data_IF_089997765576
#
_entry.id   IF_089997765576
#
_cell.length_a   1.000
_cell.length_b   1.000
_cell.length_c   1.000
_cell.angle_alpha   90.00
_cell.angle_beta   90.00
_cell.angle_gamma   90.00
#
_symmetry.space_group_name_H-M   'P 1'
#
loop_
_entity.id
_entity.type
_entity.pdbx_description
1 polymer ?
#
# COMPACT_ATOMS: atom_id res chain seq x y z
N UNK A 1 -20.17 43.12 -43.43
CA UNK A 1 -20.91 41.71 -43.14
C UNK A 1 -21.18 41.62 -42.17
N UNK A 2 -22.38 41.39 -41.70
CA UNK A 2 -22.84 41.04 -40.42
C UNK A 2 -22.17 40.18 -39.94
N UNK A 3 -21.77 39.70 -38.55
CA UNK A 3 -22.08 38.49 -37.74
C UNK A 3 -23.10 37.64 -37.96
N UNK A 4 -24.55 38.06 -37.66
CA UNK A 4 -25.86 37.38 -37.96
C UNK A 4 -25.90 36.84 -39.69
N UNK A 5 -25.45 37.72 -40.33
CA UNK A 5 -25.37 36.59 -42.44
C UNK A 5 -24.63 35.79 -42.25
N UNK A 6 -23.36 36.02 -41.38
CA UNK A 6 -22.45 34.36 -41.69
C UNK A 6 -22.83 33.42 -40.61
N UNK A 7 -23.60 33.96 -39.71
CA UNK A 7 -23.66 32.38 -38.96
C UNK A 7 -25.64 32.11 -39.07
N UNK A 8 -26.20 32.66 -40.02
CA UNK A 8 -27.21 31.86 -40.52
C UNK A 8 -27.39 31.23 -41.92
N UNK A 9 -26.04 31.92 -42.84
CA UNK A 9 -25.36 30.64 -43.67
C UNK A 9 -25.33 29.58 -43.17
N UNK A 10 -24.24 29.78 -42.40
CA UNK A 10 -23.17 28.67 -41.85
C UNK A 10 -24.71 27.65 -40.74
N UNK A 11 -25.81 28.12 -40.27
CA UNK A 11 -26.87 27.39 -40.01
C UNK A 11 -27.64 26.69 -40.95
N UNK A 12 -27.64 27.47 -42.02
CA UNK A 12 -29.00 26.87 -43.33
C UNK A 12 -27.88 25.86 -43.85
N UNK A 13 -26.69 25.84 -44.17
CA UNK A 13 -25.82 25.02 -44.61
C UNK A 13 -25.90 23.32 -43.53
N UNK A 14 -25.80 23.91 -42.36
CA UNK A 14 -25.48 23.03 -41.13
C UNK A 14 -27.43 21.89 -41.25
N UNK A 15 -28.07 22.64 -41.38
CA UNK A 15 -29.46 22.14 -41.22
C UNK A 15 -29.89 21.52 -42.78
N UNK A 16 -29.60 21.88 -43.94
CA UNK A 16 -29.34 21.17 -45.48
C UNK A 16 -28.49 20.21 -44.85
N UNK A 17 -27.46 20.02 -44.30
CA UNK A 17 -26.76 18.84 -43.98
C UNK A 17 -27.29 17.74 -43.33
N UNK A 18 -27.81 18.14 -42.27
CA UNK A 18 -28.66 17.41 -41.34
C UNK A 18 -30.04 16.64 -41.99
N UNK A 19 -30.84 17.55 -42.62
CA UNK A 19 -31.69 16.96 -43.37
C UNK A 19 -31.32 16.03 -44.16
N UNK A 20 -30.45 15.54 -45.13
CA UNK A 20 -29.44 14.87 -45.90
C UNK A 20 -29.21 13.64 -45.29
N UNK A 21 -28.02 13.58 -43.70
CA UNK A 21 -28.31 12.57 -42.86
C UNK A 21 -29.99 11.74 -42.74
N UNK A 22 -30.83 12.77 -42.19
CA UNK A 22 -31.55 12.25 -41.84
C UNK A 22 -32.32 11.36 -42.76
N UNK A 23 -32.14 11.56 -44.24
CA UNK A 23 -32.72 11.06 -45.41
C UNK A 23 -31.66 9.48 -45.68
N UNK A 24 -30.24 9.55 -45.58
CA UNK A 24 -29.50 8.64 -45.78
C UNK A 24 -29.93 7.64 -44.17
N UNK A 25 -30.09 8.37 -42.66
CA UNK A 25 -30.71 7.26 -41.53
C UNK A 25 -31.80 6.34 -41.70
N UNK A 26 -32.62 6.87 -42.64
CA UNK A 26 -33.91 5.77 -42.62
C UNK A 26 -33.63 4.89 -43.63
N UNK A 27 -33.08 5.30 -44.97
CA UNK A 27 -32.62 3.66 -45.72
C UNK A 27 -31.83 3.50 -45.47
N UNK A 28 -30.99 3.53 -44.27
CA UNK A 28 -29.81 2.62 -44.37
C UNK A 28 -29.52 2.78 -42.65
N UNK A 29 -30.45 1.61 -41.32
CA UNK A 29 -30.28 2.21 -40.48
C UNK A 29 -28.73 1.30 -39.80
N UNK A 30 -28.00 0.27 -40.29
CA UNK A 30 -26.83 0.00 -39.97
C UNK A 30 -25.83 0.86 -40.10
N UNK A 31 -26.12 2.11 -40.36
CA UNK A 31 -24.98 3.33 -40.21
C UNK A 31 -25.09 3.74 -39.01
N UNK A 32 -26.68 3.93 -38.85
CA UNK A 32 -25.81 4.16 -37.38
C UNK A 32 -25.45 3.02 -36.16
N UNK A 33 -26.01 2.07 -36.25
CA UNK A 33 -26.52 1.07 -35.37
C UNK A 33 -24.64 0.18 -34.94
N UNK A 34 -24.03 0.44 -35.85
CA UNK A 34 -22.59 0.12 -35.89
C UNK A 34 -22.08 0.81 -35.42
N UNK A 35 -21.81 2.27 -35.42
CA UNK A 35 -20.88 3.64 -34.46
C UNK A 35 -21.36 3.46 -33.20
N UNK A 36 -22.59 3.23 -32.84
CA UNK A 36 -23.97 3.24 -31.74
C UNK A 36 -23.01 1.79 -30.80
N UNK A 37 -23.40 0.59 -31.07
CA UNK A 37 -22.30 -0.58 -30.59
C UNK A 37 -21.54 -0.30 -30.61
N UNK A 38 -20.13 0.30 -31.30
CA UNK A 38 -18.96 0.23 -30.72
C UNK A 38 -18.54 0.89 -29.90
N UNK A 39 -19.52 2.52 -29.92
CA UNK A 39 -19.49 3.21 -28.53
C UNK A 39 -19.83 2.63 -27.39
N UNK A 40 -20.90 1.80 -27.39
CA UNK A 40 -21.85 1.08 -26.29
C UNK A 40 -20.69 0.06 -25.84
N UNK A 41 -19.82 -0.34 -26.30
CA UNK A 41 -18.82 -1.76 -26.42
C UNK A 41 -17.49 -0.89 -25.46
N UNK A 42 -16.96 -0.14 -26.45
CA UNK A 42 -15.54 0.64 -26.14
C UNK A 42 -15.90 1.35 -24.08
N UNK A 43 -16.98 2.02 -24.07
CA UNK A 43 -17.27 2.49 -23.28
C UNK A 43 -17.46 1.27 -22.41
N UNK A 44 -18.20 0.22 -22.21
CA UNK A 44 -18.22 -0.54 -21.42
C UNK A 44 -17.10 -1.47 -21.50
N UNK A 45 -16.12 -1.79 -22.13
CA UNK A 45 -14.58 -2.00 -21.88
C UNK A 45 -13.62 -1.57 -21.13
N UNK A 46 -14.03 0.34 -21.60
CA UNK A 46 -13.12 1.41 -21.00
C UNK A 46 -13.22 1.36 -19.86
N UNK A 47 -14.52 1.43 -19.30
CA UNK A 47 -15.02 1.56 -17.94
C UNK A 47 -14.59 0.40 -16.99
N UNK A 48 -15.04 -1.00 -17.73
CA UNK A 48 -14.28 -2.33 -17.23
C UNK A 48 -12.44 -2.03 -16.40
N UNK A 49 -12.36 -1.46 -17.61
CA UNK A 49 -10.44 -1.75 -17.30
C UNK A 49 -10.41 -0.94 -16.14
N UNK A 50 -10.69 0.41 -16.37
CA UNK A 50 -10.40 1.12 -15.16
C UNK A 50 -10.85 0.68 -13.52
N UNK A 51 -12.23 0.18 -13.58
CA UNK A 51 -12.52 0.06 -12.53
C UNK A 51 -11.89 -1.47 -12.35
N UNK A 52 -11.06 -2.47 -12.72
CA UNK A 52 -10.30 -3.49 -12.76
C UNK A 52 -8.79 -3.09 -12.66
N UNK A 53 -8.52 -2.02 -13.01
CA UNK A 53 -6.88 -2.26 -12.79
C UNK A 53 -6.98 -1.01 -11.07
N UNK A 54 -8.07 -0.22 -10.89
CA UNK A 54 -8.38 0.10 -9.49
C UNK A 54 -8.40 -0.44 -8.47
N UNK A 55 -9.26 -1.67 -8.78
CA UNK A 55 -9.60 -2.95 -7.56
C UNK A 55 -7.57 -3.71 -7.58
N UNK A 56 -7.32 -4.09 -8.31
CA UNK A 56 -5.96 -4.43 -8.73
C UNK A 56 -5.29 -3.86 -8.05
N UNK A 57 -4.60 -2.44 -8.27
CA UNK A 57 -3.82 -1.74 -7.37
C UNK A 57 -4.31 -1.25 -6.11
N UNK A 58 -5.53 -1.38 -5.64
CA UNK A 58 -6.06 -1.15 -4.20
C UNK A 58 -5.51 -2.46 -3.82
N UNK A 59 -5.60 -3.68 -4.07
CA UNK A 59 -5.40 -5.00 -3.51
C UNK A 59 -4.13 -4.88 -3.86
N UNK A 60 -3.40 -4.68 -4.46
CA UNK A 60 -1.65 -4.61 -4.38
C UNK A 60 -0.81 -3.85 -3.24
N UNK A 61 -1.55 -2.85 -2.86
CA UNK A 61 -1.26 -1.80 -1.68
C UNK A 61 -1.62 -2.56 -0.27
N UNK A 62 -3.04 -2.71 -0.49
CA UNK A 62 -3.06 -3.53 1.09
C UNK A 62 -2.40 -4.45 1.33
N UNK A 63 -1.67 -5.45 -0.09
CA UNK A 63 -1.11 -6.27 0.03
C UNK A 63 -0.15 -6.37 0.68
N UNK A 64 0.97 -5.24 0.08
CA UNK A 64 2.27 -4.14 0.38
C UNK A 64 2.08 -3.63 1.77
N UNK A 65 1.04 -2.94 2.46
CA UNK A 65 0.45 -2.58 3.77
C UNK A 65 0.75 -4.08 4.78
N UNK A 66 0.29 -4.94 3.97
CA UNK A 66 0.10 -5.88 5.28
C UNK A 66 1.42 -7.13 5.32
N UNK A 67 2.40 -6.30 4.10
CA UNK A 67 3.46 -6.84 4.63
C UNK A 67 4.54 -6.34 5.36
N UNK A 68 4.26 -4.87 5.21
CA UNK A 68 5.40 -3.72 6.07
C UNK A 68 5.28 -4.16 7.42
N UNK A 69 3.60 -4.27 7.50
CA UNK A 69 3.45 -4.48 8.86
C UNK A 69 3.77 -5.43 9.53
N UNK A 70 3.63 -6.66 8.99
CA UNK A 70 3.84 -7.64 9.67
C UNK A 70 5.60 -7.69 9.61
N UNK A 71 6.46 -7.11 8.83
CA UNK A 71 7.84 -7.29 8.76
C UNK A 71 7.90 -6.34 10.57
N UNK A 72 7.73 -5.14 10.71
CA UNK A 72 7.76 -4.34 11.49
C UNK A 72 7.19 -4.96 12.87
N UNK A 73 5.89 -6.09 12.86
CA UNK A 73 5.88 -6.68 13.99
C UNK A 73 6.77 -7.52 14.48
N UNK A 74 7.31 -8.53 13.66
CA UNK A 74 8.82 -9.39 13.68
C UNK A 74 10.02 -8.74 13.96
N UNK A 75 9.87 -7.34 13.85
CA UNK A 75 10.75 -6.72 14.27
C UNK A 75 10.22 -6.49 15.92
N UNK A 76 9.78 -5.70 16.40
CA UNK A 76 9.06 -5.58 17.51
C UNK A 76 9.43 -7.04 18.50
N UNK A 77 8.84 -8.37 17.90
CA UNK A 77 8.76 -9.07 18.96
C UNK A 77 10.20 -9.93 18.92
N UNK A 78 11.16 -9.88 17.79
CA UNK A 78 12.56 -9.68 18.05
C UNK A 78 13.26 -8.98 18.60
N UNK A 79 13.32 -7.86 19.14
CA UNK A 79 13.57 -6.15 20.09
C UNK A 79 13.18 -6.58 21.46
N UNK A 80 11.66 -7.25 21.66
CA UNK A 80 11.37 -7.98 22.97
C UNK A 80 12.07 -8.54 23.02
N UNK A 81 12.22 -9.91 22.61
CA UNK A 81 12.85 -11.38 22.89
C UNK A 81 14.03 -11.06 22.92
N UNK A 82 14.86 -9.54 22.13
CA UNK A 82 16.65 -9.58 22.87
C UNK A 82 16.40 -8.95 24.70
N UNK A 83 15.26 -8.37 24.48
CA UNK A 83 15.34 -7.22 25.26
C UNK A 83 14.66 -8.29 27.16
N UNK A 84 14.12 -9.04 26.74
CA UNK A 84 13.90 -9.94 28.02
C UNK A 84 14.91 -11.26 28.65
N UNK A 85 16.15 -11.48 27.37
CA UNK A 85 16.83 -12.33 27.72
C UNK A 85 17.71 -11.79 28.66
N UNK A 86 18.61 -10.48 29.38
CA UNK A 86 19.12 -10.39 30.36
C UNK A 86 18.30 -10.56 31.73
N UNK A 87 17.06 -9.96 31.69
CA UNK A 87 15.88 -10.12 32.94
C UNK A 87 15.82 -11.58 33.54
N UNK A 88 15.90 -12.56 32.31
CA UNK A 88 15.60 -13.94 32.37
C UNK A 88 16.99 -14.18 33.09
N UNK A 89 18.50 -13.86 33.11
CA UNK A 89 19.07 -14.17 33.49
C UNK A 89 19.45 -13.10 34.68
N UNK A 90 19.55 -12.29 34.71
CA UNK A 90 19.71 -12.06 36.19
C UNK A 90 18.51 -12.39 36.90
N UNK A 91 17.59 -12.88 36.53
CA UNK A 91 16.60 -13.62 37.78
C UNK A 91 17.40 -14.89 38.25
N UNK A 92 17.37 -15.94 37.14
CA UNK A 92 18.60 -17.13 37.10
C UNK A 92 19.59 -16.77 38.50
N UNK A 93 20.37 -15.62 38.34
CA UNK A 93 21.70 -15.43 39.29
C UNK A 93 21.17 -14.88 40.41
N UNK A 94 19.99 -14.17 40.52
CA UNK A 94 19.18 -14.28 41.54
C UNK A 94 18.58 -15.32 42.51
N UNK A 95 18.10 -16.53 41.45
CA UNK A 95 17.63 -17.28 42.60
C UNK A 95 18.74 -18.32 42.73
N UNK A 96 20.38 -18.19 42.20
CA UNK A 96 21.23 -18.87 42.40
C UNK A 96 22.20 -18.76 43.96
N UNK A 97 21.96 -17.49 44.18
CA UNK A 97 22.56 -16.60 45.51
C UNK A 97 21.34 -15.76 45.93
N UNK A 98 20.44 -16.11 46.81
CA UNK A 98 19.33 -14.82 47.24
C UNK A 98 20.14 -14.08 47.90
N UNK A 99 21.16 -13.92 48.47
CA UNK A 99 21.29 -13.35 49.93
C UNK A 99 21.93 -11.51 49.01
N UNK A 100 20.66 -10.78 49.99
CA UNK A 100 21.14 -9.51 49.25
C UNK A 100 22.13 -8.78 49.43
N UNK A 101 23.23 -9.13 50.97
CA UNK A 101 24.88 -8.43 50.94
C UNK A 101 25.53 -8.59 49.19
N UNK A 102 25.13 -10.08 48.90
CA UNK A 102 26.46 -10.47 47.79
C UNK A 102 25.89 -9.88 46.72
N UNK A 103 24.40 -9.81 46.49
CA UNK A 103 23.17 -8.98 44.90
C UNK A 103 24.17 -7.47 45.17
N UNK A 104 23.96 -6.75 46.29
CA UNK A 104 24.09 -5.70 45.69
C UNK A 104 25.22 -5.19 45.55
N UNK A 105 26.62 -5.72 45.96
CA UNK A 105 27.84 -6.01 45.69
C UNK A 105 28.31 -6.19 44.06
N UNK A 106 27.26 -7.37 43.41
CA UNK A 106 27.34 -7.57 42.34
C UNK A 106 26.93 -6.89 41.47
N UNK A 107 25.75 -6.38 41.81
CA UNK A 107 24.33 -5.90 40.91
C UNK A 107 24.64 -5.15 39.75
N UNK A 108 25.18 -3.66 40.05
CA UNK A 108 25.98 -2.80 39.04
C UNK A 108 26.84 -3.26 37.70
N UNK A 109 27.36 -4.72 38.46
CA UNK A 109 28.74 -5.29 37.19
C UNK A 109 27.63 -5.90 36.33
N UNK A 110 26.73 -6.83 36.83
CA UNK A 110 25.59 -7.83 36.08
C UNK A 110 24.66 -6.23 35.20
N UNK A 111 24.07 -5.99 35.90
CA UNK A 111 23.38 -4.52 35.14
C UNK A 111 24.10 -3.76 33.65
N UNK A 112 25.12 -3.29 34.38
CA UNK A 112 26.05 -2.66 33.13
C UNK A 112 26.13 -3.57 32.06
N UNK A 113 26.34 -4.95 32.38
CA UNK A 113 26.75 -6.59 31.40
C UNK A 113 25.59 -6.15 30.73
N UNK A 114 24.03 -6.21 31.06
CA UNK A 114 23.08 -6.73 30.57
C UNK A 114 22.68 -5.51 30.05
N UNK A 115 22.63 -4.38 30.16
CA UNK A 115 22.38 -3.27 29.10
C UNK A 115 23.28 -3.37 28.05
N UNK A 116 24.46 -3.64 28.06
CA UNK A 116 25.37 -3.82 27.05
C UNK A 116 25.31 -5.51 26.22
N UNK A 117 24.36 -6.15 26.55
CA UNK A 117 23.63 -6.89 25.59
C UNK A 117 22.57 -7.00 25.01
N UNK A 118 21.82 -6.09 24.82
CA UNK A 118 20.63 -5.47 24.75
C UNK A 118 20.81 -4.40 23.36
N UNK A 119 20.09 -3.69 22.00
CA UNK A 119 20.13 -2.84 21.67
C UNK A 119 20.31 -1.38 22.19
N UNK A 120 21.20 -0.63 21.48
CA UNK A 120 21.42 1.12 22.44
C UNK A 120 20.37 1.33 22.59
N UNK A 121 19.90 2.12 23.78
CA UNK A 121 19.05 2.66 23.75
C UNK A 121 17.72 1.90 24.40
N UNK A 122 17.78 0.56 23.90
CA UNK A 122 16.60 -0.55 23.73
C UNK A 122 16.51 -0.14 25.56
N UNK A 123 17.57 -0.78 26.91
CA UNK A 123 17.53 -0.77 27.91
C UNK A 123 17.28 0.62 28.56
N UNK A 124 16.89 1.38 29.46
CA UNK A 124 17.38 2.84 30.43
C UNK A 124 18.09 2.74 31.55
N UNK A 125 17.36 1.66 32.32
CA UNK A 125 17.78 1.21 33.79
C UNK A 125 17.54 0.18 34.32
N UNK A 126 18.15 -0.63 34.94
CA UNK A 126 17.96 -2.11 35.51
C UNK A 126 17.66 -2.18 36.86
N UNK A 127 16.95 -2.20 37.92
CA UNK A 127 17.26 -2.17 39.48
C UNK A 127 16.66 -4.05 40.13
N UNK A 128 16.68 -4.03 41.54
CA UNK A 128 16.18 -4.89 42.05
C UNK A 128 15.31 -4.57 43.31
N UNK A 129 14.13 -5.16 43.36
CA UNK A 129 12.94 -5.22 44.43
C UNK A 129 13.03 -6.91 45.04
N UNK A 130 13.39 -6.23 45.85
CA UNK A 130 13.34 -7.67 47.07
C UNK A 130 12.48 -7.27 47.57
N UNK A 131 11.25 -8.03 47.90
CA UNK A 131 9.96 -8.18 48.43
C UNK A 131 9.18 -6.89 48.29
N UNK A 132 9.03 -6.39 46.68
CA UNK A 132 8.05 -5.06 46.21
C UNK A 132 8.81 -4.08 46.63
N UNK A 133 10.13 -3.81 47.12
CA UNK A 133 10.59 -2.64 47.24
C UNK A 133 12.21 -2.26 46.50
N UNK A 134 12.17 -1.32 45.63
CA UNK A 134 13.44 -1.17 44.76
C UNK A 134 14.61 -0.68 45.75
N UNK A 135 15.92 -1.41 45.60
CA UNK A 135 16.78 -1.27 46.59
C UNK A 135 17.72 -1.27 45.62
N UNK A 136 17.91 -1.51 44.70
CA UNK A 136 19.26 -1.33 43.65
C UNK A 136 18.94 -0.75 42.18
N UNK A 137 19.43 -0.14 41.96
CA UNK A 137 19.31 0.72 40.72
C UNK A 137 20.30 0.97 39.65
N UNK A 138 20.46 0.71 38.31
CA UNK A 138 21.47 1.11 37.40
C UNK A 138 21.06 1.22 36.38
N UNK A 139 21.70 2.67 35.76
CA UNK A 139 22.50 3.63 36.36
C UNK A 139 21.37 3.99 37.77
N UNK A 140 22.69 4.54 38.68
CA UNK A 140 21.56 5.05 39.74
C UNK A 140 22.20 6.17 39.97
N UNK A 141 21.55 7.26 39.00
CA UNK A 141 21.78 8.55 38.32
C UNK A 141 20.54 9.57 38.45
N UNK A 142 20.62 10.81 38.08
CA UNK A 142 19.13 11.86 37.69
C UNK A 142 17.99 11.48 38.31
N UNK A 143 17.41 10.93 37.62
CA UNK A 143 16.17 11.15 38.10
C UNK A 143 15.50 9.62 38.54
N UNK A 144 16.30 8.60 38.32
CA UNK A 144 16.42 7.25 38.50
C UNK A 144 16.24 7.10 40.26
N UNK A 145 17.13 7.84 40.52
CA UNK A 145 17.36 7.97 42.23
C UNK A 145 15.84 8.26 43.26
N UNK A 146 14.95 8.70 42.06
CA UNK A 146 13.68 9.13 42.75
C UNK A 146 12.89 7.72 42.74
N UNK A 147 13.23 6.66 42.58
CA UNK A 147 12.46 5.42 42.46
C UNK A 147 13.32 4.57 44.03
N UNK A 148 14.09 4.98 44.16
CA UNK A 148 15.24 4.23 45.40
C UNK A 148 14.35 4.27 46.59
N UNK A 149 14.11 2.52 47.30
CA UNK A 149 13.76 2.54 48.25
C UNK A 149 11.46 2.47 48.48
N UNK A 150 11.31 2.48 46.83
CA UNK A 150 10.24 2.86 46.82
C UNK A 150 9.53 1.23 47.05
N UNK A 151 8.41 1.12 47.85
CA UNK A 151 7.48 0.46 47.97
C UNK A 151 6.24 -0.29 47.19
N UNK A 152 6.53 -1.12 46.23
CA UNK A 152 5.03 -0.96 45.07
C UNK A 152 4.07 -1.68 45.45
N UNK A 153 3.95 -2.68 46.17
CA UNK A 153 2.83 -2.82 46.79
C UNK A 153 1.79 -2.11 48.08
N UNK A 154 2.53 -1.22 48.40
CA UNK A 154 2.21 0.49 48.92
C UNK A 154 1.30 0.97 48.05
N UNK A 155 1.66 1.15 46.67
CA UNK A 155 0.83 2.13 46.21
C UNK A 155 -0.59 1.59 45.80
N UNK A 156 -1.21 3.04 45.05
CA UNK A 156 -2.93 2.69 44.71
C UNK A 156 -2.57 1.61 43.44
N UNK A 157 -1.59 1.53 42.73
CA UNK A 157 -1.46 0.81 41.39
C UNK A 157 -1.03 -0.53 41.60
N UNK A 158 -0.95 -0.86 43.06
CA UNK A 158 -0.41 -2.25 43.66
C UNK A 158 -1.25 -3.61 43.04
N UNK A 159 -2.67 -3.30 42.18
CA UNK A 159 -3.05 -4.89 41.65
C UNK A 159 -1.98 -5.58 40.46
N UNK A 160 -1.39 -4.40 40.06
CA UNK A 160 -0.66 -4.68 39.17
C UNK A 160 0.58 -5.46 39.69
N UNK A 161 1.18 -5.29 40.69
CA UNK A 161 2.52 -6.10 41.51
C UNK A 161 1.88 -7.52 41.83
N UNK A 162 0.89 -7.44 42.13
CA UNK A 162 0.22 -8.55 42.96
C UNK A 162 0.01 -9.52 41.62
N UNK A 163 -0.75 -8.88 40.89
CA UNK A 163 -1.26 -10.09 39.70
C UNK A 163 0.17 -10.60 38.29
N UNK A 164 1.41 -9.57 38.56
CA UNK A 164 2.35 -10.35 38.17
C UNK A 164 3.26 -11.53 39.32
N UNK A 165 2.74 -11.07 40.53
CA UNK A 165 3.74 -11.81 41.40
C UNK A 165 2.84 -13.37 41.26
N UNK A 166 1.94 -13.23 40.94
CA UNK A 166 0.51 -14.28 40.83
C UNK A 166 0.55 -15.15 40.13
N UNK A 167 0.88 -14.42 38.87
CA UNK A 167 1.20 -15.07 37.47
C UNK A 167 2.50 -16.18 36.97
N UNK A 168 3.31 -15.88 38.34
CA UNK A 168 5.19 -16.78 38.27
C UNK A 168 5.45 -16.91 36.83
N UNK A 169 5.39 -15.88 35.88
CA UNK A 169 6.08 -15.88 35.06
C UNK A 169 6.42 -14.65 34.43
N UNK A 170 7.17 -14.58 33.46
CA UNK A 170 7.28 -13.16 32.79
C UNK A 170 6.37 -12.43 32.41
N UNK A 171 6.16 -11.13 32.66
CA UNK A 171 5.16 -10.40 32.16
C UNK A 171 5.80 -8.83 31.35
N UNK A 172 4.71 -8.31 30.64
CA UNK A 172 4.91 -7.28 29.87
C UNK A 172 4.01 -6.37 30.42
N UNK A 173 3.39 -5.56 30.95
CA UNK A 173 2.88 -4.42 31.16
C UNK A 173 2.98 -2.99 31.05
N UNK A 174 2.52 -2.27 30.00
CA UNK A 174 2.75 -0.82 29.85
C UNK A 174 1.39 -0.41 28.34
N UNK A 175 1.64 0.73 28.04
CA UNK A 175 2.55 1.70 28.98
C UNK A 175 1.74 2.53 30.36
N UNK A 176 3.12 3.12 31.43
CA UNK A 176 2.94 3.36 32.73
C UNK A 176 3.63 4.61 32.85
N UNK A 177 2.81 5.63 33.19
CA UNK A 177 3.79 6.71 34.32
C UNK A 177 4.78 6.19 35.10
N UNK A 178 6.06 6.54 35.32
CA UNK A 178 6.82 6.23 35.96
C UNK A 178 7.65 7.42 37.03
N UNK A 179 8.08 7.45 38.59
CA UNK A 179 8.61 7.86 39.17
C UNK A 179 9.86 8.72 39.09
N UNK A 180 10.57 8.45 37.86
CA UNK A 180 11.12 9.00 37.02
C UNK A 180 10.71 10.24 36.30
N UNK A 181 9.75 10.65 36.28
CA UNK A 181 9.44 11.51 35.39
C UNK A 181 9.43 11.22 33.23
N UNK A 182 8.73 10.13 33.51
CA UNK A 182 8.93 9.70 31.91
C UNK A 182 7.82 8.00 32.04
N UNK A 183 7.24 8.04 30.81
CA UNK A 183 6.19 6.87 30.33
C UNK A 183 7.19 5.85 29.74
N UNK A 184 6.34 4.74 30.18
CA UNK A 184 7.16 3.14 29.89
C UNK A 184 6.02 1.91 30.01
N UNK A 185 7.20 1.00 29.85
CA UNK A 185 6.47 -0.27 29.05
C UNK A 185 7.61 -1.02 30.34
N UNK A 186 6.96 -2.21 31.41
CA UNK A 186 7.90 -2.69 32.13
C UNK A 186 8.01 -4.18 31.44
N UNK A 187 8.92 -5.18 31.98
CA UNK A 187 8.73 -6.27 31.91
C UNK A 187 9.37 -7.45 32.82
N UNK A 188 8.89 -7.76 33.36
CA UNK A 188 9.00 -8.46 34.90
C UNK A 188 9.01 -9.89 35.29
N UNK A 189 10.23 -10.14 36.18
CA UNK A 189 10.37 -11.56 36.25
C UNK A 189 10.32 -12.10 37.71
N UNK A 190 9.20 -12.49 38.21
CA UNK A 190 8.89 -12.83 39.91
C UNK A 190 9.87 -13.46 39.85
N UNK A 191 10.41 -13.84 41.54
CA UNK A 191 11.52 -14.67 41.80
C UNK A 191 10.86 -15.49 43.11
N UNK A 192 10.89 -16.85 43.01
CA UNK A 192 10.24 -17.48 44.10
C UNK A 192 11.67 -18.48 44.28
N UNK A 193 12.10 -18.91 45.57
CA UNK A 193 13.08 -19.20 46.39
C UNK A 193 12.65 -20.50 46.63
N UNK A 194 12.74 -22.08 46.42
CA UNK A 194 12.36 -22.81 47.13
C UNK A 194 13.62 -23.52 48.30
N UNK A 195 13.20 -24.30 49.02
CA UNK A 195 13.94 -24.85 49.78
C UNK A 195 14.03 -23.87 50.88
N UNK A 196 13.39 -22.69 51.12
CA UNK A 196 13.44 -22.12 52.29
C UNK A 196 12.51 -22.10 53.61
N UNK A 197 13.13 -21.64 54.28
CA UNK A 197 11.81 -21.41 55.88
C UNK A 197 10.77 -20.61 55.95
N UNK A 198 10.09 -20.04 56.70
CA UNK A 198 9.19 -19.49 56.18
C UNK A 198 9.55 -18.29 57.01
N UNK A 199 10.68 -18.20 57.67
CA UNK A 199 11.14 -16.83 58.23
C UNK A 199 12.07 -16.33 57.72
N UNK A 200 12.94 -16.90 56.72
CA UNK A 200 13.76 -16.52 55.79
C UNK A 200 13.60 -14.94 54.69
N UNK A 201 14.48 -14.20 55.26
CA UNK A 201 14.53 -12.64 54.56
C UNK A 201 15.51 -12.51 53.70
N UNK A 202 16.27 -13.44 53.27
CA UNK A 202 17.51 -13.23 52.44
C UNK A 202 18.27 -11.95 52.42
N UNK A 203 18.51 -11.80 53.94
CA UNK A 203 19.77 -11.00 54.31
C UNK A 203 18.69 -9.50 54.49
N UNK A 204 17.55 -9.26 54.25
CA UNK A 204 16.99 -7.76 54.42
C UNK A 204 16.33 -8.12 55.73
N UNK A 205 15.82 -6.86 56.16
CA UNK A 205 15.32 -6.35 57.73
C UNK A 205 14.09 -6.57 57.72
N UNK A 206 13.25 -6.69 56.22
CA UNK A 206 12.05 -6.75 56.64
C UNK A 206 11.62 -7.21 55.58
N UNK A 207 10.33 -8.31 55.30
CA UNK A 207 9.55 -8.97 53.85
C UNK A 207 8.54 -7.94 53.52
N UNK A 208 8.28 -8.91 52.75
CA UNK A 208 6.85 -8.31 51.92
C UNK A 208 5.64 -7.58 52.39
N UNK A 209 5.21 -6.53 52.66
CA UNK A 209 3.85 -5.42 52.92
C UNK A 209 3.46 -5.44 52.16
N UNK A 210 2.14 -6.19 52.56
CA UNK A 210 0.64 -6.27 52.01
C UNK A 210 0.18 -7.09 50.58
N UNK A 211 1.26 -7.65 50.76
CA UNK A 211 1.16 -9.24 49.91
C UNK A 211 1.29 -10.57 50.08
N UNK A 212 -0.45 -10.76 49.98
CA UNK A 212 -0.91 -12.47 50.68
C UNK A 212 -0.42 -13.36 49.65
N UNK A 213 0.57 -12.84 48.35
CA UNK A 213 0.70 -13.99 47.80
C UNK A 213 2.17 -14.19 47.78
N UNK A 214 2.79 -13.56 48.29
CA UNK A 214 4.33 -13.43 48.57
C UNK A 214 4.70 -14.04 49.78
N UNK A 215 3.49 -14.65 50.77
CA UNK A 215 3.76 -15.63 51.72
C UNK A 215 4.42 -16.68 51.03
N UNK A 216 5.15 -17.30 52.49
CA UNK A 216 5.47 -18.88 51.74
C UNK A 216 4.62 -19.56 51.93
N UNK A 217 4.92 -20.24 50.55
CA UNK A 217 4.20 -21.96 50.34
C UNK A 217 4.52 -22.73 51.11
N UNK A 218 3.86 -23.86 51.72
CA UNK A 218 3.97 -24.84 52.64
C UNK A 218 4.17 -26.36 51.28
N UNK A 219 3.14 -25.77 50.56
CA UNK A 219 3.18 -26.97 49.72
C UNK A 219 4.19 -27.18 48.74
N UNK A 220 5.10 -25.84 48.30
CA UNK A 220 6.16 -26.23 47.15
C UNK A 220 7.50 -25.66 47.90
N UNK A 221 7.46 -25.14 49.60
CA UNK A 221 8.92 -24.76 50.16
C UNK A 221 9.01 -23.29 49.40
N UNK A 222 8.13 -22.39 48.97
CA UNK A 222 8.85 -21.79 48.17
C UNK A 222 8.29 -20.46 48.67
N UNK A 223 9.11 -19.60 48.49
CA UNK A 223 9.02 -17.75 49.21
C UNK A 223 9.48 -16.72 47.93
N UNK A 224 8.60 -16.14 47.82
CA UNK A 224 8.50 -14.40 47.00
C UNK A 224 9.84 -13.94 47.52
N UNK A 225 11.12 -13.98 46.83
CA UNK A 225 12.27 -13.00 47.37
C UNK A 225 12.50 -11.75 46.64
N UNK A 226 11.27 -11.60 45.45
CA UNK A 226 10.92 -10.29 45.10
C UNK A 226 11.08 -10.45 43.41
N UNK A 227 11.22 -9.19 43.17
CA UNK A 227 11.42 -8.89 42.00
C UNK A 227 12.39 -8.27 40.92
N UNK A 228 13.24 -8.78 39.92
CA UNK A 228 14.34 -7.37 40.17
C UNK A 228 13.78 -6.41 39.02
N UNK A 229 13.90 -5.34 39.14
CA UNK A 229 13.67 -4.50 37.59
C UNK A 229 14.45 -4.08 36.28
N UNK A 230 13.68 -3.17 35.65
CA UNK A 230 14.75 -1.98 34.92
C UNK A 230 13.56 -0.82 34.21
N UNK A 231 13.64 -0.16 33.63
CA UNK A 231 12.82 1.88 33.96
C UNK A 231 13.08 2.46 32.59
N UNK A 232 11.85 2.19 31.63
CA UNK A 232 11.77 3.00 30.31
C UNK A 232 11.20 4.35 30.36
N UNK A 233 12.03 5.00 29.42
CA UNK A 233 11.34 6.55 28.98
C UNK A 233 11.13 6.66 27.61
N UNK A 234 9.85 7.78 28.15
CA UNK A 234 9.50 8.95 27.37
C UNK A 234 9.37 10.38 27.60
N UNK A 235 9.50 11.32 26.72
CA UNK A 235 9.47 12.76 26.67
C UNK A 235 8.93 12.83 28.18
N UNK A 236 9.56 14.26 27.99
CA UNK A 236 9.19 14.94 29.23
C UNK A 236 7.44 15.82 29.59
N UNK A 237 7.25 15.33 30.00
CA UNK A 237 5.08 15.52 30.20
C UNK A 237 5.82 16.43 31.21
N UNK A 238 5.37 18.01 30.76
CA UNK A 238 4.63 18.86 32.04
C UNK A 238 3.50 18.58 32.29
N UNK A 239 3.45 18.99 33.41
CA UNK A 239 1.83 18.97 34.46
C UNK A 239 0.84 17.80 35.13
N UNK A 240 0.69 17.68 36.65
CA UNK A 240 -0.26 16.83 37.02
C UNK A 240 0.32 15.58 37.00
N UNK A 241 0.31 15.35 38.78
CA UNK A 241 -0.20 14.88 39.81
C UNK A 241 -0.86 13.54 39.34
N UNK A 242 0.49 12.13 39.82
CA UNK A 242 -0.24 10.76 40.21
C UNK A 242 0.51 9.68 39.91
N UNK A 243 1.47 9.38 40.95
CA UNK A 243 1.89 8.13 41.16
C UNK A 243 2.25 6.45 40.73
N UNK A 244 3.32 6.45 40.39
CA UNK A 244 4.25 5.52 40.64
C UNK A 244 3.83 3.33 40.66
N UNK A 245 5.03 2.78 40.11
CA UNK A 245 5.06 1.71 40.24
C UNK A 245 6.93 1.33 39.31
N UNK A 246 7.24 0.12 40.24
CA UNK A 246 8.54 -0.42 39.64
C UNK A 246 9.16 -2.10 39.35
N UNK A 247 9.19 -2.56 38.84
CA UNK A 247 10.19 -4.33 38.41
C UNK A 247 10.44 -4.77 37.09
N UNK A 248 11.25 -5.56 37.02
CA UNK A 248 11.80 -6.17 35.69
C UNK A 248 11.17 -5.44 34.42
N UNK A 249 12.43 -4.87 34.12
CA UNK A 249 11.88 -3.48 32.46
C UNK A 249 12.82 -3.49 32.10
N UNK A 250 13.33 -4.41 31.15
CA UNK A 250 14.73 -3.88 29.86
C UNK A 250 13.47 -3.10 28.78
N UNK A 251 13.93 -1.71 28.99
CA UNK A 251 13.32 -0.69 27.95
C UNK A 251 13.48 -1.45 26.73
N UNK A 252 12.48 -0.70 25.91
CA UNK A 252 12.55 0.08 24.55
C UNK A 252 12.19 1.16 24.33
N UNK A 253 13.34 2.12 23.78
CA UNK A 253 12.66 3.77 24.14
C UNK A 253 11.73 3.38 22.95
N UNK A 254 10.47 4.06 23.43
CA UNK A 254 9.25 4.05 22.72
C UNK A 254 9.83 4.70 21.02
N UNK A 255 10.57 5.57 21.21
CA UNK A 255 11.56 6.16 20.01
C UNK A 255 12.20 4.67 18.77
N UNK A 256 12.73 4.00 19.93
CA UNK A 256 13.25 3.03 18.85
C UNK A 256 11.95 2.00 18.32
N UNK A 257 10.51 1.72 19.22
CA UNK A 257 9.63 0.70 19.06
C UNK A 257 8.88 1.61 17.58
N UNK A 258 8.89 2.82 17.80
CA UNK A 258 8.70 4.03 16.39
C UNK A 258 9.35 3.68 15.48
N UNK A 259 10.38 3.69 15.73
CA UNK A 259 12.05 3.58 14.86
C UNK A 259 11.94 1.90 13.62
N UNK A 260 11.09 1.39 14.75
CA UNK A 260 10.46 -0.28 14.29
C UNK A 260 9.51 0.16 13.25
N UNK A 261 8.94 1.34 13.69
CA UNK A 261 7.37 2.09 12.62
C UNK A 261 7.92 2.57 11.43
N UNK A 262 9.34 3.49 12.13
CA UNK A 262 10.05 4.65 11.04
C UNK A 262 9.38 3.92 9.71
N UNK A 263 9.54 2.41 8.52
CA UNK A 263 8.99 1.94 7.48
C UNK A 263 7.69 2.30 7.32
N UNK A 264 6.97 2.25 8.38
CA UNK A 264 5.39 2.67 7.97
C UNK A 264 5.05 4.20 7.64
N UNK A 265 6.20 4.96 8.63
CA UNK A 265 5.68 6.52 8.42
C UNK A 265 6.67 6.90 6.95
N UNK A 266 7.70 6.40 6.80
CA UNK A 266 8.34 6.31 5.34
C UNK A 266 7.48 6.22 4.09
N UNK A 267 6.87 5.23 4.16
CA UNK A 267 5.88 4.65 3.91
C UNK A 267 4.60 5.25 3.23
N UNK A 268 4.47 6.32 4.00
CA UNK A 268 3.15 7.08 4.19
C UNK A 268 2.36 6.54 5.03
N UNK A 269 2.35 5.74 5.42
CA UNK A 269 0.95 5.03 6.07
C UNK A 269 0.42 5.58 7.53
N UNK A 270 -0.60 5.51 7.76
CA UNK A 270 -1.23 6.19 9.29
C UNK A 270 -1.16 4.48 9.79
N UNK A 271 -1.14 4.71 11.28
CA UNK A 271 -0.96 3.42 11.89
C UNK A 271 -1.57 3.74 13.16
N UNK A 272 -1.39 2.68 13.60
CA UNK A 272 -2.38 2.54 15.20
C UNK A 272 -2.55 1.10 15.81
N UNK A 273 -1.85 1.44 16.89
CA UNK A 273 -1.31 0.01 18.13
C UNK A 273 -2.69 -0.07 18.27
N UNK A 274 -3.18 -0.96 18.64
CA UNK A 274 -4.29 -1.84 19.70
C UNK A 274 -4.33 -3.06 19.94
N UNK A 275 -4.84 -3.30 21.48
CA UNK A 275 -4.26 -4.49 21.94
C UNK A 275 -5.36 -5.49 21.62
N UNK A 276 -5.72 -6.59 21.68
CA UNK A 276 -6.57 -8.02 21.65
C UNK A 276 -6.83 -7.82 23.25
N UNK A 277 -7.86 -7.49 23.26
CA UNK A 277 -8.86 -7.79 24.66
C UNK A 277 -9.55 -6.42 24.45
N UNK A 278 -10.93 -7.03 24.71
CA UNK A 278 -12.37 -6.36 24.61
C UNK A 278 -12.44 -4.96 25.37
N UNK A 279 -12.46 -3.89 24.77
CA UNK A 279 -12.99 -2.71 25.40
C UNK A 279 -12.57 -1.58 24.91
N UNK A 280 -13.28 -0.53 24.88
CA UNK A 280 -13.65 0.52 24.28
C UNK A 280 -13.41 0.96 25.84
N UNK A 281 -12.26 2.20 26.29
CA UNK A 281 -12.29 3.18 27.52
C UNK A 281 -12.82 3.63 27.38
N UNK A 282 -13.99 3.92 28.37
CA UNK A 282 -14.59 5.30 28.49
C UNK A 282 -14.63 6.05 30.58
N UNK A 283 -13.58 6.90 29.54
CA UNK A 283 -12.66 7.92 31.01
C UNK A 283 -13.25 8.03 32.13
N UNK A 284 -14.50 7.24 32.36
CA UNK A 284 -15.12 8.09 33.89
C UNK A 284 -15.29 7.08 34.71
N UNK A 285 -15.19 5.48 34.35
CA UNK A 285 -15.74 4.34 35.43
C UNK A 285 -13.89 3.63 35.91
N UNK A 286 -13.86 3.23 37.00
CA UNK A 286 -12.87 2.39 37.63
C UNK A 286 -13.01 0.84 36.66
N UNK A 287 -12.31 0.81 35.97
CA UNK A 287 -12.47 -0.72 35.32
C UNK A 287 -11.37 -1.60 36.07
N UNK A 288 -11.50 -2.70 36.12
CA UNK A 288 -10.88 -3.92 36.77
C UNK A 288 -10.02 -4.07 35.70
N UNK A 289 -8.37 -4.11 36.30
CA UNK A 289 -7.39 -4.36 35.48
C UNK A 289 -7.46 -5.59 33.89
N UNK A 290 -7.29 -5.04 33.18
CA UNK A 290 -7.33 -5.31 30.94
C UNK A 290 -7.05 -4.24 30.34
N UNK A 291 -6.43 -3.67 30.39
CA UNK A 291 -5.86 -2.52 29.22
C UNK A 291 -5.22 -1.41 29.55
N UNK A 292 -4.51 -0.49 28.71
CA UNK A 292 -4.15 -0.83 27.05
C UNK A 292 -2.93 0.05 26.74
N UNK A 293 -1.97 -0.19 25.73
CA UNK A 293 -1.01 0.73 25.09
C UNK A 293 -2.43 1.14 23.79
N UNK A 294 -2.46 2.50 23.77
CA UNK A 294 -2.80 3.14 22.67
C UNK A 294 -1.79 3.86 22.27
N UNK A 295 -1.16 3.41 21.16
CA UNK A 295 -0.57 4.62 20.52
C UNK A 295 -0.80 4.81 18.97
N UNK A 296 -1.62 6.02 19.45
CA UNK A 296 -1.84 7.11 18.29
C UNK A 296 -1.11 8.03 17.96
N UNK A 297 -0.09 8.12 16.70
CA UNK A 297 -0.15 9.19 16.17
C UNK A 297 -1.02 9.71 14.86
N UNK A 298 -2.03 9.50 15.71
CA UNK A 298 -3.17 10.29 14.43
C UNK A 298 -2.97 11.54 14.89
N UNK A 299 -2.39 13.09 14.66
CA UNK A 299 -2.61 13.89 15.32
C UNK A 299 -4.10 14.27 15.08
N UNK A 300 -4.75 13.82 13.98
CA UNK A 300 -6.35 14.24 14.03
C UNK A 300 -7.47 13.15 13.52
N UNK A 301 -7.75 12.73 15.10
CA UNK A 301 -9.47 13.12 15.08
C UNK A 301 -10.48 12.13 14.37
N UNK A 302 -9.58 11.11 13.19
CA UNK A 302 -10.97 9.66 12.62
C UNK A 302 -9.78 8.63 12.35
N UNK A 303 -10.42 6.99 12.27
CA UNK A 303 -10.10 5.83 12.58
C UNK A 303 -9.44 5.84 10.82
N UNK A 304 -8.77 5.63 10.49
CA UNK A 304 -8.36 5.32 9.01
C UNK A 304 -9.26 4.20 7.95
N UNK A 305 -10.04 5.02 7.05
CA UNK A 305 -11.23 4.22 6.44
C UNK A 305 -10.09 3.15 5.86
N UNK A 306 -11.30 1.71 5.95
CA UNK A 306 -10.79 0.66 5.81
C UNK A 306 -9.23 0.41 5.82
N UNK A 307 -9.08 -0.08 7.36
CA UNK A 307 -7.39 -0.57 8.03
C UNK A 307 -7.21 -1.96 7.70
N UNK A 308 -6.24 -2.16 7.05
CA UNK A 308 -5.27 -3.42 7.02
C UNK A 308 -5.01 -3.93 8.68
N UNK A 309 -5.57 -4.96 9.17
CA UNK A 309 -5.26 -5.44 10.40
C UNK A 309 -3.71 -6.32 10.28
N UNK A 310 -2.66 -5.96 11.20
CA UNK A 310 -1.95 -6.95 11.19
C UNK A 310 -1.69 -7.41 12.58
N UNK A 311 -2.03 -8.92 12.99
CA UNK A 311 -1.43 -9.46 14.24
C UNK A 311 -0.03 -9.11 14.60
N UNK A 312 0.40 -8.57 15.65
CA UNK A 312 1.67 -8.79 16.40
C UNK A 312 1.02 -9.18 17.63
N UNK A 313 1.60 -11.06 17.57
CA UNK A 313 1.40 -11.33 18.94
C UNK A 313 0.74 -10.82 20.51
N UNK A 314 -0.59 -10.54 20.46
CA UNK A 314 -1.55 -9.94 21.53
C UNK A 314 -1.60 -8.44 21.16
N UNK A 315 -1.44 -7.80 19.89
CA UNK A 315 -1.54 -6.32 19.66
C UNK A 315 -2.13 -6.91 17.78
N UNK A 316 -3.00 -6.14 17.57
CA UNK A 316 -3.62 -5.44 16.18
C UNK A 316 -3.05 -4.30 16.16
N UNK A 317 -2.50 -4.06 14.78
CA UNK A 317 -2.11 -2.63 14.67
C UNK A 317 -3.14 -2.32 13.05
N UNK A 318 -3.61 -1.22 12.85
CA UNK A 318 -4.59 -0.80 11.92
C UNK A 318 -3.63 0.44 11.08
N UNK A 319 -3.50 -0.67 9.69
CA UNK A 319 -2.82 0.64 9.09
C UNK A 319 -3.40 1.43 7.22
N UNK A 320 -3.90 2.26 7.43
CA UNK A 320 -4.71 3.16 6.61
C UNK A 320 -3.75 4.12 5.48
N UNK A 321 -4.48 4.37 4.56
CA UNK A 321 -3.79 5.98 3.90
C UNK A 321 -4.87 6.98 4.47
N UNK A 322 -4.56 7.85 4.37
CA UNK A 322 -5.69 9.29 4.73
C UNK A 322 -6.65 9.47 4.39
N UNK A 323 -6.53 9.79 2.64
CA UNK A 323 -7.47 9.87 2.05
C UNK A 323 -8.25 8.24 1.79
N UNK A 324 -8.29 6.98 1.85
CA UNK A 324 -7.89 5.44 1.46
C UNK A 324 -7.53 4.96 0.28
N UNK A 325 -7.10 3.87 0.19
CA UNK A 325 -6.90 3.18 -0.82
C UNK A 325 -7.27 3.59 -2.64
N UNK A 326 -8.19 4.51 -2.72
CA UNK A 326 -9.01 4.83 -3.74
C UNK A 326 -9.06 6.17 -4.26
N UNK A 327 -8.10 6.43 -5.31
CA UNK A 327 -8.38 7.98 -5.49
C UNK A 327 -9.33 8.51 -6.25
N UNK A 328 -10.19 8.77 -5.86
CA UNK A 328 -12.10 8.96 -6.76
C UNK A 328 -11.68 10.23 -7.26
N UNK A 329 -10.72 11.03 -7.45
CA UNK A 329 -10.58 12.29 -8.31
C UNK A 329 -10.16 11.60 -9.41
N UNK A 330 -8.93 10.95 -9.22
CA UNK A 330 -8.35 10.60 -10.65
C UNK A 330 -9.61 9.60 -11.47
N UNK A 331 -9.85 8.59 -10.91
CA UNK A 331 -11.14 7.78 -11.96
C UNK A 331 -12.37 8.48 -12.44
N UNK A 332 -12.72 9.83 -11.82
CA UNK A 332 -13.13 10.64 -12.60
C UNK A 332 -13.24 11.40 -13.63
N UNK A 333 -11.20 11.87 -13.65
CA UNK A 333 -11.19 12.33 -14.60
C UNK A 333 -10.42 11.19 -16.15
N UNK A 334 -10.05 9.96 -15.70
CA UNK A 334 -9.91 9.20 -16.28
C UNK A 334 -11.65 8.39 -17.27
N UNK A 335 -12.09 8.51 -16.35
CA UNK A 335 -13.80 7.80 -17.07
C UNK A 335 -14.34 8.95 -17.94
N UNK A 336 -13.93 9.95 -17.76
CA UNK A 336 -14.29 10.93 -18.37
C UNK A 336 -14.10 11.01 -20.18
N UNK A 337 -12.38 10.73 -20.07
CA UNK A 337 -11.08 10.82 -21.02
C UNK A 337 -11.94 9.52 -21.53
N UNK A 338 -12.01 8.34 -21.50
CA UNK A 338 -12.52 7.64 -22.15
C UNK A 338 -13.72 7.82 -22.57
N UNK A 339 -14.95 7.99 -22.18
CA UNK A 339 -15.88 8.67 -22.83
C UNK A 339 -15.75 9.11 -23.93
N UNK A 340 -14.98 10.47 -23.90
CA UNK A 340 -14.86 11.54 -24.69
C UNK A 340 -13.93 10.64 -25.90
N UNK A 341 -13.07 10.11 -25.88
CA UNK A 341 -11.81 9.25 -26.72
C UNK A 341 -13.28 8.11 -27.41
N UNK A 342 -14.14 7.41 -27.08
CA UNK A 342 -15.08 6.30 -27.56
C UNK A 342 -16.24 7.10 -28.23
N UNK A 343 -16.63 8.67 -27.74
CA UNK A 343 -17.30 9.31 -28.66
C UNK A 343 -16.74 9.82 -29.32
N UNK A 344 -15.77 10.11 -30.03
CA UNK A 344 -14.76 10.60 -31.33
C UNK A 344 -14.39 9.44 -32.02
N UNK A 345 -14.28 8.29 -31.27
CA UNK A 345 -13.68 7.35 -32.04
C UNK A 345 -15.23 6.59 -32.88
N UNK A 346 -16.25 6.59 -32.40
CA UNK A 346 -17.97 6.59 -32.81
C UNK A 346 -18.05 7.37 -34.11
N UNK A 347 -17.92 8.94 -33.59
CA UNK A 347 -18.36 10.13 -34.73
C UNK A 347 -17.42 9.51 -35.74
N UNK A 348 -16.10 9.52 -36.08
CA UNK A 348 -14.94 9.57 -36.56
C UNK A 348 -15.50 8.01 -37.81
N UNK A 349 -15.95 6.99 -37.04
CA UNK A 349 -16.79 5.68 -37.79
C UNK A 349 -17.60 5.87 -38.21
N UNK A 350 -18.67 6.93 -38.06
CA UNK A 350 -19.64 7.70 -38.68
C UNK A 350 -19.23 8.41 -40.09
N UNK A 351 -18.60 8.92 -39.60
CA UNK A 351 -18.16 9.94 -40.73
C UNK A 351 -17.47 9.06 -41.64
N UNK A 352 -16.90 8.25 -41.54
CA UNK A 352 -16.10 7.19 -43.22
C UNK A 352 -17.54 6.22 -43.57
N UNK A 353 -18.53 5.86 -42.50
CA UNK A 353 -19.52 5.33 -42.82
C UNK A 353 -20.52 6.10 -44.05
N UNK A 354 -20.77 7.00 -43.65
CA UNK A 354 -21.63 8.69 -44.48
C UNK A 354 -20.72 8.60 -45.46
N UNK A 355 -19.56 8.69 -45.75
CA UNK A 355 -18.38 8.87 -46.64
C UNK A 355 -19.05 7.70 -47.88
N UNK A 356 -18.58 6.59 -47.32
CA UNK A 356 -18.55 5.28 -48.23
C UNK A 356 -20.75 5.25 -48.52
N UNK A 357 -21.09 5.27 -48.51
CA UNK A 357 -22.45 5.10 -48.47
C UNK A 357 -22.93 6.70 -49.49
N UNK A 358 -22.52 7.51 -49.34
CA UNK A 358 -22.44 8.59 -50.06
C UNK A 358 -21.53 8.47 -51.81
N UNK A 359 -20.64 7.72 -51.57
CA UNK A 359 -19.59 7.24 -52.82
C UNK A 359 -20.22 6.29 -53.65
N UNK A 360 -20.90 5.26 -52.68
CA UNK A 360 -21.78 4.52 -53.27
C UNK A 360 -22.78 5.02 -54.57
N UNK A 361 -23.93 5.52 -53.69
CA UNK A 361 -25.07 6.59 -54.53
C UNK A 361 -23.77 6.74 -55.78
N UNK A 362 -23.11 8.08 -55.26
CA UNK A 362 -22.21 8.88 -56.74
C UNK A 362 -21.90 7.62 -57.17
N UNK A 363 -21.42 6.88 -57.46
CA UNK A 363 -20.98 5.68 -58.19
C UNK A 363 -22.20 5.28 -59.21
N UNK A 364 -23.34 4.27 -58.29
CA UNK A 364 -24.58 3.79 -58.67
C UNK A 364 -25.03 5.03 -60.03
N UNK A 365 -25.01 6.59 -59.59
CA UNK A 365 -25.38 7.47 -60.45
C UNK A 365 -24.73 7.71 -61.39
N UNK A 366 -23.49 7.59 -61.36
CA UNK A 366 -22.68 8.24 -62.53
C UNK A 366 -22.09 6.68 -63.36
N UNK A 367 -22.67 5.53 -62.91
CA UNK A 367 -21.95 4.05 -64.01
C UNK A 367 -23.73 4.23 -64.25
N UNK A 368 -23.52 4.38 -65.98
CA UNK A 368 -25.13 3.55 -66.84
C UNK A 368 -25.60 2.60 -66.35
N UNK A 369 -26.95 2.05 -66.19
CA UNK A 369 -26.63 0.55 -65.46
C UNK A 369 -26.57 -0.07 -66.22
N UNK A 370 -26.68 -0.60 -67.46
CA UNK A 370 -26.00 -0.96 -68.99
C UNK A 370 -24.76 -1.66 -68.50
N UNK A 371 -23.48 -0.95 -67.68
CA UNK A 371 -22.52 -1.23 -67.84
C UNK A 371 -22.63 -1.98 -66.18
N UNK A 372 -23.05 -2.03 -65.53
CA UNK A 372 -23.35 -3.22 -64.48
C UNK A 372 -23.81 -4.65 -64.90
N UNK A 373 -24.94 -4.37 -65.61
CA UNK A 373 -25.23 -5.59 -66.75
C UNK A 373 -24.43 -6.25 -67.19
N UNK A 374 -23.69 -5.47 -67.98
CA UNK A 374 -22.40 -6.14 -68.77
C UNK A 374 -21.42 -6.91 -67.71
N UNK A 375 -20.69 -5.71 -66.87
CA UNK A 375 -19.83 -6.69 -65.63
C UNK A 375 -20.19 -7.66 -64.90
N UNK A 376 -21.88 -7.78 -64.65
CA UNK A 376 -22.11 -8.62 -63.96
C UNK A 376 -22.66 -9.84 -64.91
N UNK A 377 -23.05 -9.99 -66.48
CA UNK A 377 -22.70 -11.10 -67.41
C UNK A 377 -21.47 -11.32 -67.58
N UNK A 378 -20.72 -10.16 -67.23
CA UNK A 378 -18.74 -11.01 -67.56
C UNK A 378 -18.71 -12.01 -66.26
N UNK A 379 -18.96 -11.51 -65.26
CA UNK A 379 -18.81 -11.90 -63.97
C UNK A 379 -19.27 -13.36 -64.18
N UNK A 380 -20.64 -13.34 -64.57
CA UNK A 380 -21.18 -14.72 -64.36
C UNK A 380 -20.80 -15.61 -65.77
N UNK A 381 -20.37 -14.67 -66.65
CA UNK A 381 -18.75 -15.55 -67.40
C UNK A 381 -18.22 -16.55 -67.22
N UNK A 382 -17.27 -15.09 -66.31
CA UNK A 382 -16.30 -15.87 -65.59
C UNK A 382 -16.36 -16.98 -64.35
N UNK A 383 -17.72 -17.23 -63.52
CA UNK A 383 -18.01 -18.04 -62.85
C UNK A 383 -18.12 -19.28 -63.51
N UNK A 384 -18.97 -19.01 -64.68
CA UNK A 384 -18.80 -20.44 -65.72
C UNK A 384 -18.03 -20.50 -66.28
N UNK A 385 -16.91 -20.03 -66.53
CA UNK A 385 -15.67 -20.26 -66.93
C UNK A 385 -14.97 -20.99 -66.13
N UNK A 386 -14.89 -21.25 -65.01
CA UNK A 386 -14.17 -22.42 -64.02
C UNK A 386 -13.83 -23.75 -64.23
N UNK A 387 -13.71 -24.12 -65.35
CA UNK A 387 -13.48 -24.84 -66.36
C UNK A 387 -11.40 -24.23 -66.39
N UNK A 388 -11.27 -23.32 -66.87
CA UNK A 388 -10.31 -22.60 -67.11
C UNK A 388 -9.43 -22.62 -65.37
N UNK A 389 -8.58 -23.81 -65.50
CA UNK A 389 -7.86 -23.91 -64.21
C UNK A 389 -6.73 -22.67 -63.56
N UNK A 390 -7.22 -22.57 -62.15
CA UNK A 390 -6.87 -21.15 -61.87
C UNK A 390 -5.29 -20.50 -61.79
N UNK A 391 -5.68 -19.64 -61.89
CA UNK A 391 -4.38 -18.14 -61.35
C UNK A 391 -4.42 -16.61 -61.62
N UNK A 392 -5.68 -15.76 -62.38
CA UNK A 392 -5.43 -15.28 -62.66
C UNK A 392 -6.18 -14.05 -62.39
N UNK A 393 -7.08 -14.12 -61.17
CA UNK A 393 -8.40 -13.53 -61.17
C UNK A 393 -8.75 -13.13 -59.47
N UNK A 394 -7.43 -12.95 -58.56
CA UNK A 394 -7.59 -12.55 -57.10
C UNK A 394 -6.91 -11.02 -58.06
N UNK A 395 -8.38 -10.14 -57.32
CA UNK A 395 -8.09 -9.11 -57.41
C UNK A 395 -6.91 -7.61 -56.99
N UNK A 396 -5.05 -8.10 -57.30
CA UNK A 396 -4.13 -7.67 -56.74
C UNK A 396 -4.16 -6.12 -56.62
N UNK A 397 -3.90 -5.53 -55.27
CA UNK A 397 -3.47 -4.46 -54.99
C UNK A 397 -2.39 -4.25 -55.88
N UNK A 398 -2.26 -2.78 -56.84
CA UNK A 398 -1.24 -2.81 -57.63
C UNK A 398 0.55 -2.92 -57.31
N UNK A 399 0.63 -2.71 -56.03
CA UNK A 399 1.80 -3.04 -55.29
C UNK A 399 2.40 -4.11 -55.17
N UNK A 400 0.92 -5.20 -55.12
CA UNK A 400 1.51 -6.94 -55.46
C UNK A 400 1.84 -6.87 -56.81
N UNK A 401 1.26 -6.32 -57.78
CA UNK A 401 1.56 -6.65 -59.40
C UNK A 401 3.30 -6.19 -59.45
N UNK A 402 3.29 -4.89 -58.92
CA UNK A 402 4.73 -4.58 -59.44
C UNK A 402 5.77 -5.50 -58.13
N UNK A 403 5.68 -5.77 -57.14
CA UNK A 403 6.09 -6.80 -56.24
C UNK A 403 6.67 -8.21 -57.40
N UNK A 404 5.85 -8.78 -57.66
CA UNK A 404 5.97 -10.09 -58.72
C UNK A 404 6.60 -9.77 -59.31
N UNK A 405 6.16 -8.60 -60.43
CA UNK A 405 7.15 -8.07 -61.90
C UNK A 405 8.67 -8.03 -61.12
N UNK A 406 8.82 -7.66 -60.06
CA UNK A 406 10.28 -7.58 -59.57
C UNK A 406 10.78 -8.39 -59.17
N UNK A 407 9.94 -9.52 -58.61
CA UNK A 407 10.81 -11.18 -58.10
C UNK A 407 10.60 -11.94 -59.40
N UNK A 408 9.96 -11.92 -60.49
CA UNK A 408 10.23 -12.28 -61.77
C UNK A 408 11.14 -11.91 -62.55
N UNK A 409 12.21 -10.40 -62.37
CA UNK A 409 12.84 -9.65 -63.01
C UNK A 409 13.95 -10.43 -62.31
N UNK A 410 14.00 -10.30 -61.10
CA UNK A 410 15.45 -10.61 -60.10
C UNK A 410 15.47 -12.62 -60.32
N UNK A 411 14.29 -13.33 -61.10
CA UNK A 411 14.67 -14.69 -61.56
C UNK A 411 15.16 -15.16 -63.03
N UNK A 412 15.53 -13.24 -63.52
CA UNK A 412 15.70 -13.55 -64.74
C UNK A 412 14.73 -13.67 -65.75
N UNK A 413 13.73 -14.13 -65.50
CA UNK A 413 12.28 -13.69 -66.34
C UNK A 413 11.95 -12.78 -66.49
N UNK A 414 11.73 -12.37 -68.06
CA UNK A 414 11.02 -11.13 -69.03
C UNK A 414 9.65 -11.19 -67.74
N UNK A 415 8.99 -9.94 -67.46
CA UNK A 415 7.42 -9.96 -67.21
C UNK A 415 7.34 -10.11 -68.61
N UNK A 416 6.00 -10.36 -68.18
CA UNK A 416 5.16 -10.23 -69.53
C UNK A 416 4.14 -8.69 -69.84
N UNK A 417 4.09 -8.44 -70.72
CA UNK A 417 3.89 -7.09 -71.82
C UNK A 417 2.49 -6.45 -70.86
N UNK A 418 1.89 -7.83 -70.70
CA UNK A 418 0.68 -7.62 -70.01
C UNK A 418 0.49 -7.10 -68.84
N UNK A 419 1.46 -7.61 -67.74
CA UNK A 419 1.85 -6.94 -66.78
C UNK A 419 1.95 -5.71 -66.42
N UNK A 420 2.76 -5.41 -67.71
CA UNK A 420 3.29 -3.78 -67.76
C UNK A 420 2.25 -3.24 -68.15
N UNK A 421 1.67 -3.31 -69.01
CA UNK A 421 0.62 -2.75 -69.21
C UNK A 421 -0.30 -2.42 -67.93
N UNK A 422 -0.81 -3.50 -67.15
CA UNK A 422 -1.76 -3.45 -66.43
C UNK A 422 -1.21 -2.49 -64.98
N UNK A 423 0.23 -2.29 -65.04
CA UNK A 423 0.99 -1.25 -64.11
C UNK A 423 0.73 -0.02 -64.28
N UNK A 424 0.86 0.31 -65.53
CA UNK A 424 0.84 1.70 -66.49
C UNK A 424 -0.65 2.05 -66.33
N UNK A 425 -1.78 1.11 -66.33
CA UNK A 425 -3.10 1.94 -66.24
C UNK A 425 -3.21 2.33 -64.36
N UNK A 426 -2.64 1.46 -63.94
CA UNK A 426 -2.58 1.26 -62.52
C UNK A 426 -2.26 2.98 -61.58
N UNK A 427 -1.33 3.12 -62.35
CA UNK A 427 -0.18 4.29 -62.03
C UNK A 427 -0.16 5.12 -63.09
N UNK A 428 -1.04 5.82 -62.82
CA UNK A 428 -1.52 7.53 -63.89
C UNK A 428 -0.39 8.34 -63.31
N UNK A 429 0.89 8.32 -63.59
CA UNK A 429 2.21 9.51 -63.35
C UNK A 429 1.05 10.93 -63.78
N UNK A 430 1.59 11.17 -62.90
CA UNK A 430 1.03 12.86 -62.79
C UNK A 430 2.18 13.42 -64.01
N UNK A 431 1.19 14.14 -65.13
CA UNK A 431 1.40 14.40 -66.26
C UNK A 431 2.45 15.60 -65.59
N UNK A 432 3.46 16.58 -66.14
CA UNK A 432 4.26 16.99 -65.84
C UNK A 432 3.64 18.46 -66.07
N UNK A 433 3.34 19.06 -64.97
CA UNK A 433 3.60 20.45 -64.41
C UNK A 433 4.81 20.82 -64.33
N UNK A 434 5.32 21.69 -64.68
CA UNK A 434 6.59 22.80 -64.50
C UNK A 434 6.69 23.17 -62.92
N UNK A 435 7.53 22.92 -62.65
CA UNK A 435 7.84 23.28 -61.50
C UNK A 435 9.64 24.05 -61.88
N UNK A 436 9.00 25.64 -61.70
CA UNK A 436 10.15 26.30 -61.75
C UNK A 436 11.34 26.32 -60.93
N UNK A 437 12.30 25.69 -60.87
CA UNK A 437 13.32 25.93 -59.61
C UNK A 437 14.16 27.25 -59.18
N UNK A 438 13.98 28.43 -58.38
CA UNK A 438 14.86 29.43 -58.51
C UNK A 438 15.39 28.78 -57.04
N UNK A 439 16.65 28.49 -56.98
CA UNK A 439 17.60 28.30 -56.13
C UNK A 439 17.73 30.00 -55.21
N UNK A 440 17.43 29.83 -54.01
CA UNK A 440 18.78 30.27 -53.34
C UNK A 440 19.50 29.76 -52.02
N UNK A 441 20.42 29.09 -52.24
CA UNK A 441 20.97 28.81 -51.26
C UNK A 441 21.97 29.54 -50.12
N UNK A 442 21.16 29.79 -48.90
CA UNK A 442 22.52 30.46 -48.21
C UNK A 442 23.19 29.19 -47.11
N UNK A 443 24.40 29.31 -47.55
CA UNK A 443 25.59 28.86 -46.83
C UNK A 443 25.84 29.55 -45.06
N UNK A 444 25.59 28.91 -44.16
CA UNK A 444 26.64 29.39 -43.09
C UNK A 444 27.83 28.62 -42.75
N UNK A 445 28.81 29.37 -43.06
CA UNK A 445 30.28 28.85 -42.76
C UNK A 445 30.10 28.80 -41.59
N UNK A 446 30.32 27.09 -40.56
CA UNK A 446 31.13 27.17 -39.26
C UNK A 446 32.11 27.55 -39.46
N UNK A 447 32.89 28.30 -38.35
CA UNK A 447 34.83 29.02 -37.71
C UNK A 447 34.02 28.93 -35.97
N UNK A 448 35.00 28.56 -35.59
CA UNK A 448 35.48 28.49 -34.05
C UNK A 448 34.89 29.62 -33.54
#
# INVERSE_FOLDING_TARGET
MSLSDALHSVLEDLWNCFRTMLKTLVAAPHVILVPCLLFATSVALGCWAIVSFEMATASNLQEQAALVTQQAGQAWQASLNATYQPVKMMAHLVAENPQWQDLEARFPSWADLALKMVPDNSVRVVQLLPFGVIKAIFPNEGANKLAQDLDTFALPSRQRPLDIAASRNLTVTGPVDLVQGYTGILIQAPIFISGVGPGELFGQSKGATNCSICAFNSTYQDKFWGDVPAVTGLLPHQNADSIMAGFVQAVTDFRFILHNLAPLEQAGYEYTLMRLGSGIINTSSPATFSGALTVAQVPFGKPPREPVSAFITSATDNVGLPNGWTNKGRQAGLLVMVVVLSLLLSVMLASLLLGRYNYKELLLTILPERLFDQVTRTRSFLDKSNHWTGHYLTARAPANIILDMMSDFLEGKQPSVKDIMCARVAAPWPSTSSLHCSGTLSVHPYKT
#
